data_IF_514837994697
#
_entry.id   IF_514837994697
#
_cell.length_a   1.000
_cell.length_b   1.000
_cell.length_c   1.000
_cell.angle_alpha   90.00
_cell.angle_beta   90.00
_cell.angle_gamma   90.00
#
_symmetry.space_group_name_H-M   'P 1'
#
loop_
_entity.id
_entity.type
_entity.pdbx_description
1 polymer ?
#
# COMPACT_ATOMS: atom_id res chain seq x y z
N UNK A 1 -17.41 -35.86 21.30
CA UNK A 1 -17.19 -35.88 20.17
C UNK A 1 -18.05 -34.83 19.43
N UNK A 2 -19.01 -33.88 19.30
CA UNK A 2 -19.38 -32.34 19.07
C UNK A 2 -18.16 -31.73 19.52
N UNK A 3 -17.25 -31.13 20.82
CA UNK A 3 -16.57 -30.11 21.15
C UNK A 3 -14.89 -30.69 19.89
N UNK A 4 -14.64 -31.67 19.56
CA UNK A 4 -13.78 -31.84 18.84
C UNK A 4 -13.94 -30.90 17.52
N UNK A 5 -15.39 -31.11 17.02
CA UNK A 5 -15.49 -30.44 15.73
C UNK A 5 -15.63 -28.84 15.94
N UNK A 6 -16.23 -28.19 17.10
CA UNK A 6 -15.93 -26.83 17.19
C UNK A 6 -14.54 -26.45 17.54
N UNK A 7 -13.69 -27.36 17.95
CA UNK A 7 -11.93 -27.03 18.08
C UNK A 7 -11.61 -26.91 16.50
N UNK A 8 -11.75 -27.86 15.52
CA UNK A 8 -11.12 -27.54 14.13
C UNK A 8 -11.48 -26.69 13.45
N UNK A 9 -12.93 -26.01 14.12
CA UNK A 9 -13.39 -24.85 12.97
C UNK A 9 -12.93 -23.39 13.29
N UNK A 10 -12.57 -23.23 14.72
CA UNK A 10 -11.68 -22.37 15.47
C UNK A 10 -10.50 -22.24 15.06
N UNK A 11 -9.56 -23.25 14.74
CA UNK A 11 -8.01 -23.39 14.24
C UNK A 11 -8.37 -22.78 12.76
N UNK A 12 -9.07 -23.33 12.01
CA UNK A 12 -9.24 -22.89 10.38
C UNK A 12 -10.00 -21.24 10.33
N UNK A 13 -10.23 -21.02 11.38
CA UNK A 13 -10.54 -19.36 11.44
C UNK A 13 -9.70 -18.89 11.63
N UNK A 14 -8.70 -18.65 12.48
CA UNK A 14 -7.81 -18.38 13.47
C UNK A 14 -6.55 -18.52 12.21
N UNK A 15 -6.65 -19.15 11.02
CA UNK A 15 -5.53 -19.23 10.03
C UNK A 15 -6.05 -18.26 8.63
N UNK A 16 -7.15 -18.68 8.60
CA UNK A 16 -7.79 -17.43 7.54
C UNK A 16 -6.83 -15.69 8.33
N UNK A 17 -7.29 -15.60 9.41
CA UNK A 17 -7.13 -14.31 9.64
C UNK A 17 -5.52 -14.28 9.71
N UNK A 18 -4.76 -14.68 10.47
CA UNK A 18 -3.49 -14.71 9.79
C UNK A 18 -3.09 -14.26 8.18
N UNK A 19 -3.34 -15.07 7.74
CA UNK A 19 -3.47 -14.89 6.22
C UNK A 19 -4.00 -14.01 5.33
N UNK A 20 -4.72 -13.28 5.96
CA UNK A 20 -5.94 -12.02 6.04
C UNK A 20 -4.22 -10.85 5.94
N UNK A 21 -3.73 -10.88 6.96
CA UNK A 21 -3.27 -9.89 7.92
C UNK A 21 -1.65 -9.67 7.14
N UNK A 22 -1.37 -10.64 6.41
CA UNK A 22 0.07 -11.11 5.98
C UNK A 22 0.17 -10.18 4.81
N UNK A 23 -1.35 -10.14 4.40
CA UNK A 23 -1.42 -10.13 2.65
C UNK A 23 -1.69 -8.18 2.96
N UNK A 24 -2.50 -7.96 4.06
CA UNK A 24 -2.41 -6.43 3.97
C UNK A 24 -1.15 -5.59 4.17
N UNK A 25 -0.21 -6.18 4.97
CA UNK A 25 1.08 -5.77 5.11
C UNK A 25 1.77 -5.49 3.84
N UNK A 26 1.39 -5.77 2.72
CA UNK A 26 2.40 -5.50 1.72
C UNK A 26 1.34 -4.68 0.55
N UNK A 27 0.14 -4.16 1.09
CA UNK A 27 -0.64 -3.43 0.02
C UNK A 27 -0.60 -2.05 0.55
N UNK A 28 -1.25 -1.27 -0.05
CA UNK A 28 -1.27 0.22 0.18
C UNK A 28 -2.44 0.62 1.24
N UNK A 29 -2.28 0.90 2.11
CA UNK A 29 -3.21 1.34 3.33
C UNK A 29 -4.49 1.96 2.30
N UNK A 30 -5.84 1.52 2.61
CA UNK A 30 -7.10 2.52 2.22
C UNK A 30 -6.90 3.78 2.59
N UNK A 31 -7.60 4.26 1.55
CA UNK A 31 -7.79 5.87 1.76
C UNK A 31 -8.18 6.40 0.01
N UNK A 32 -8.93 7.60 0.12
CA UNK A 32 -8.91 8.54 -1.72
C UNK A 32 -7.30 8.29 -2.14
N UNK A 33 -7.79 8.10 -3.41
CA UNK A 33 -6.71 8.23 -4.37
C UNK A 33 -5.82 6.61 -4.42
N UNK A 34 -6.03 5.86 -3.31
CA UNK A 34 -5.10 4.42 -3.24
C UNK A 34 -5.34 3.71 -4.50
N UNK A 35 -6.45 3.48 -5.80
CA UNK A 35 -6.57 3.29 -6.86
C UNK A 35 -5.29 3.77 -7.70
N UNK A 36 -5.32 5.03 -7.77
CA UNK A 36 -4.76 5.50 -8.68
C UNK A 36 -3.34 5.46 -8.54
N UNK A 37 -2.96 6.10 -6.76
CA UNK A 37 -1.32 5.27 -6.68
C UNK A 37 -1.06 3.60 -6.93
N UNK A 38 -2.25 3.04 -6.58
CA UNK A 38 -1.38 1.39 -6.93
C UNK A 38 -1.24 1.17 -8.15
N UNK A 39 -2.26 1.86 -9.11
CA UNK A 39 -2.31 2.10 -10.76
C UNK A 39 -0.51 2.82 -11.29
N UNK A 40 -0.48 3.75 -10.90
CA UNK A 40 0.76 4.58 -11.23
C UNK A 40 1.96 3.74 -10.76
N UNK A 41 1.69 3.63 -9.38
CA UNK A 41 3.66 3.25 -9.13
C UNK A 41 3.62 1.60 -9.76
N UNK A 42 2.67 0.72 -9.62
CA UNK A 42 2.79 -0.91 -10.53
C UNK A 42 3.55 -0.92 -11.84
N UNK A 43 3.07 0.32 -12.29
CA UNK A 43 3.90 0.22 -14.04
C UNK A 43 4.83 -0.17 -14.04
N UNK A 44 6.08 0.01 -12.93
CA UNK A 44 7.52 -0.35 -13.26
C UNK A 44 7.99 -1.33 -11.88
N UNK A 45 7.19 -1.01 -10.71
CA UNK A 45 7.62 -2.42 -9.87
C UNK A 45 6.48 -2.50 -8.65
N UNK A 46 6.91 -3.39 -8.07
CA UNK A 46 5.91 -3.99 -6.84
C UNK A 46 5.97 -2.86 -5.93
N UNK A 47 4.69 -2.78 -5.63
CA UNK A 47 3.88 -1.59 -4.13
C UNK A 47 4.66 -1.92 -3.39
N UNK A 48 5.26 -3.09 -2.70
CA UNK A 48 6.00 -3.75 -2.04
C UNK A 48 7.27 -2.68 -1.39
N UNK A 49 7.92 -2.22 -2.78
CA UNK A 49 8.71 -0.93 -2.61
C UNK A 49 8.34 0.31 -2.29
N UNK A 50 6.64 0.92 -2.32
CA UNK A 50 6.43 1.90 -1.84
C UNK A 50 6.26 1.80 -0.50
N UNK A 51 5.62 0.67 -0.58
CA UNK A 51 5.35 0.45 0.88
C UNK A 51 6.50 0.58 2.43
N UNK A 52 7.72 -0.28 1.42
CA UNK A 52 8.67 -0.29 2.27
C UNK A 52 9.51 1.49 2.43
N UNK A 53 8.69 2.00 1.87
CA UNK A 53 9.58 4.05 1.87
C UNK A 53 8.31 4.33 2.89
N UNK A 54 7.78 3.82 3.69
CA UNK A 54 6.97 4.22 4.74
C UNK A 54 8.06 5.33 5.47
N UNK A 55 7.55 6.85 5.84
CA UNK A 55 8.20 7.44 6.91
C UNK A 55 8.72 8.90 6.25
N UNK A 56 8.83 8.77 4.78
CA UNK A 56 9.22 9.82 4.32
C UNK A 56 8.04 11.42 4.44
N UNK A 57 8.99 12.48 4.45
CA UNK A 57 8.07 13.92 4.47
C UNK A 57 7.73 13.67 3.16
N UNK A 58 7.00 15.11 3.23
CA UNK A 58 5.84 15.20 1.90
C UNK A 58 7.40 15.79 0.66
N UNK A 59 7.99 16.36 1.53
CA UNK A 59 9.46 16.94 0.17
C UNK A 59 9.83 15.62 -0.12
N UNK A 60 9.99 14.56 0.93
CA UNK A 60 10.93 12.88 0.38
C UNK A 60 10.16 12.71 -0.65
N UNK A 61 8.64 12.29 0.07
CA UNK A 61 7.49 11.89 -1.50
C UNK A 61 7.54 12.66 -3.07
N UNK A 62 7.70 13.90 -3.04
CA UNK A 62 7.82 14.81 -3.98
C UNK A 62 9.46 14.65 -4.38
N UNK A 63 10.22 14.70 -3.66
CA UNK A 63 11.21 14.17 -4.79
C UNK A 63 10.99 12.41 -4.92
N UNK A 64 10.79 11.98 -4.72
CA UNK A 64 10.55 10.38 -4.87
C UNK A 64 10.03 10.52 -6.07
N UNK A 65 8.32 10.58 -6.43
CA UNK A 65 7.87 11.27 -7.57
C UNK A 65 8.80 11.45 -8.73
N UNK A 66 8.97 12.77 -8.55
CA UNK A 66 9.72 13.55 -9.13
C UNK A 66 10.63 12.07 -10.07
N UNK A 67 11.27 11.63 -9.59
CA UNK A 67 12.72 10.63 -9.83
C UNK A 67 11.72 9.67 -10.70
N UNK A 68 10.56 8.64 -10.16
CA UNK A 68 9.69 8.20 -10.54
C UNK A 68 8.90 8.99 -11.94
N UNK A 69 8.91 9.87 -12.32
CA UNK A 69 8.67 10.83 -13.65
C UNK A 69 9.65 10.71 -14.47
N UNK A 70 10.75 10.84 -13.88
CA UNK A 70 12.29 10.77 -14.94
C UNK A 70 12.33 9.58 -15.31
N UNK A 71 12.28 8.10 -14.53
CA UNK A 71 11.95 6.70 -15.12
C UNK A 71 10.64 6.28 -15.81
N UNK A 72 9.83 7.20 -16.33
CA UNK A 72 9.16 6.89 -16.97
C UNK A 72 7.19 7.17 -16.70
N UNK A 73 7.51 7.40 -15.38
CA UNK A 73 5.53 7.21 -14.54
C UNK A 73 5.02 8.28 -15.33
N UNK A 74 4.02 8.16 -15.85
CA UNK A 74 3.05 9.03 -16.45
C UNK A 74 1.76 9.37 -15.68
N UNK A 75 1.87 10.22 -15.24
CA UNK A 75 1.09 10.95 -14.45
C UNK A 75 0.89 12.06 -14.97
N UNK A 76 -0.54 12.91 -15.37
CA UNK A 76 -0.47 14.89 -15.13
C UNK A 76 -0.67 15.31 -13.58
N UNK A 77 -0.82 16.56 -13.89
CA UNK A 77 0.03 17.56 -13.04
C UNK A 77 -1.13 17.09 -11.17
N UNK A 78 -3.17 16.80 -12.08
CA UNK A 78 -3.65 16.95 -11.12
C UNK A 78 -3.68 15.32 -10.13
N UNK A 79 -3.31 14.32 -10.92
CA UNK A 79 -3.02 12.84 -10.10
C UNK A 79 -2.04 12.67 -9.96
N UNK A 80 -0.21 13.93 -9.97
CA UNK A 80 0.46 14.19 -9.33
C UNK A 80 0.22 14.46 -7.65
N UNK A 81 -1.03 15.24 -7.80
CA UNK A 81 -0.49 15.53 -6.76
C UNK A 81 -1.70 15.17 -5.85
N UNK A 82 -2.41 14.43 -6.34
CA UNK A 82 -3.49 13.53 -5.70
C UNK A 82 -2.59 12.06 -5.26
N UNK A 83 -1.34 11.88 -6.06
CA UNK A 83 -0.35 10.51 -5.66
C UNK A 83 -0.10 11.47 -4.55
N UNK A 84 0.78 12.42 -4.37
CA UNK A 84 1.43 13.21 -3.31
C UNK A 84 0.87 13.42 -2.12
N UNK A 85 -0.51 13.71 -2.38
CA UNK A 85 -1.69 13.64 -0.70
C UNK A 85 -1.55 12.47 -0.08
N UNK A 86 -1.94 11.32 -1.07
CA UNK A 86 -2.20 10.64 -0.73
C UNK A 86 -0.73 9.19 0.39
N UNK A 87 0.24 9.85 -0.50
CA UNK A 87 1.68 8.85 -0.08
C UNK A 87 2.03 9.96 1.30
N UNK A 88 1.59 11.21 1.51
CA UNK A 88 1.97 12.10 2.65
C UNK A 88 1.16 11.96 3.87
N UNK A 89 -0.22 11.42 3.59
CA UNK A 89 -1.32 11.20 4.08
C UNK A 89 -0.97 9.85 4.89
N UNK A 90 -0.94 9.09 4.60
CA UNK A 90 -1.09 7.54 4.27
C UNK A 90 0.50 7.01 5.28
N UNK A 91 1.33 7.34 4.32
CA UNK A 91 2.97 6.56 4.34
C UNK A 91 3.81 7.81 4.63
N UNK A 92 3.69 8.72 5.31
CA UNK A 92 4.29 10.15 5.70
C UNK A 92 5.01 9.85 6.87
N UNK A 93 6.13 10.36 7.31
CA UNK A 93 6.63 10.96 8.15
C UNK A 93 5.49 11.14 9.47
N UNK A 94 5.24 10.95 11.02
CA UNK A 94 4.73 11.33 11.83
C UNK A 94 5.64 12.29 12.78
#
# INVERSE_FOLDING_TARGET
>A
MSGGRLLLGALGISVAMLGTAAAQLRDLPPGPNRDLVSRACQACHDLAMVVAATGLTREGWNATIEEMISYGMRVDIDEREKILEYLSSYLGSK
#
